data_IF_964761119241
#
_entry.id   IF_964761119241
#
_cell.length_a   1.000
_cell.length_b   1.000
_cell.length_c   1.000
_cell.angle_alpha   90.00
_cell.angle_beta   90.00
_cell.angle_gamma   90.00
#
_symmetry.space_group_name_H-M   'P 1'
#
loop_
_entity.id
_entity.type
_entity.pdbx_description
1 polymer ?
#
# COMPACT_ATOMS: atom_id res chain seq x y z
N UNK A 1 -9.49 11.24 14.30
CA UNK A 1 -8.26 12.14 14.12
C UNK A 1 -7.93 12.19 12.89
N UNK A 2 -6.84 13.42 12.24
CA UNK A 2 -6.85 13.68 11.36
C UNK A 2 -4.84 13.68 10.69
N UNK A 3 -4.51 13.07 9.19
CA UNK A 3 -3.54 12.55 8.65
C UNK A 3 -2.94 13.76 8.73
N UNK A 4 -1.62 13.84 8.92
CA UNK A 4 -0.57 15.50 9.05
C UNK A 4 0.20 15.04 7.74
N UNK A 5 0.34 16.35 7.43
CA UNK A 5 1.67 16.51 6.31
C UNK A 5 3.08 15.95 6.49
N UNK A 6 3.51 15.96 7.53
CA UNK A 6 4.79 14.46 7.98
C UNK A 6 4.16 12.96 7.16
N UNK A 7 2.99 12.78 7.46
CA UNK A 7 2.95 11.38 7.42
C UNK A 7 2.90 11.22 6.07
N UNK A 8 1.79 12.26 4.94
CA UNK A 8 1.65 12.32 3.50
C UNK A 8 3.56 12.42 3.37
N UNK A 9 4.27 13.38 3.70
CA UNK A 9 5.32 13.61 2.90
C UNK A 9 6.12 12.33 3.15
N UNK A 10 5.64 11.34 4.14
CA UNK A 10 6.90 10.36 4.05
C UNK A 10 6.35 9.12 3.46
N UNK A 11 5.34 8.89 2.96
CA UNK A 11 4.77 8.03 2.13
C UNK A 11 4.80 8.33 0.47
N UNK A 12 4.65 9.98 0.27
CA UNK A 12 4.86 9.99 -1.11
C UNK A 12 6.36 10.21 -1.24
N UNK A 13 6.96 10.39 -0.37
CA UNK A 13 8.62 9.89 -0.86
C UNK A 13 8.62 8.71 -1.69
N UNK A 14 8.07 7.67 -0.49
CA UNK A 14 8.05 5.74 -0.76
C UNK A 14 7.60 5.62 -2.13
N UNK A 15 6.33 6.57 -2.58
CA UNK A 15 5.67 5.92 -3.94
C UNK A 15 6.46 6.80 -4.91
N UNK A 16 6.74 7.61 -5.05
CA UNK A 16 7.43 8.72 -5.84
C UNK A 16 8.73 8.13 -6.51
N UNK A 17 9.29 7.01 -6.37
CA UNK A 17 9.99 6.21 -6.77
C UNK A 17 11.21 6.81 -6.10
N UNK A 18 11.89 7.67 -5.03
CA UNK A 18 12.57 8.78 -4.76
C UNK A 18 13.64 7.26 -3.99
N UNK A 19 15.14 7.82 -3.83
CA UNK A 19 16.18 7.11 -2.92
C UNK A 19 15.20 6.48 -1.82
N UNK A 20 15.65 5.29 -1.15
CA UNK A 20 15.13 4.54 -0.13
C UNK A 20 15.61 5.59 1.26
N UNK A 21 16.61 6.54 1.32
CA UNK A 21 17.03 7.23 2.05
C UNK A 21 16.40 8.57 2.46
N UNK A 22 15.54 9.05 1.26
CA UNK A 22 14.81 10.34 1.26
C UNK A 22 13.40 9.65 2.25
N UNK A 23 12.55 8.30 2.07
CA UNK A 23 11.60 7.67 2.72
C UNK A 23 12.16 8.01 3.93
N UNK A 24 13.60 6.74 4.66
CA UNK A 24 13.36 6.55 5.62
C UNK A 24 13.78 8.16 6.71
N UNK A 25 14.41 9.23 6.12
CA UNK A 25 14.54 10.03 6.59
C UNK A 25 13.58 11.09 6.97
N UNK A 26 12.68 10.96 6.03
CA UNK A 26 11.03 11.60 6.90
C UNK A 26 10.56 10.68 7.72
N UNK A 27 10.16 9.46 7.94
CA UNK A 27 9.74 8.33 8.37
C UNK A 27 10.25 8.53 9.96
N UNK A 28 11.76 8.45 9.91
CA UNK A 28 12.45 9.20 11.06
C UNK A 28 12.10 9.79 11.92
N UNK A 29 11.65 10.77 10.84
CA UNK A 29 10.97 12.28 11.60
C UNK A 29 9.58 11.88 12.46
N UNK A 30 8.62 10.65 12.08
CA UNK A 30 7.07 10.23 12.75
C UNK A 30 7.74 10.05 13.99
N UNK A 31 6.91 9.90 14.85
CA UNK A 31 6.78 9.73 16.83
C UNK A 31 5.64 8.72 16.47
N UNK A 32 5.35 8.17 17.88
CA UNK A 32 4.39 7.43 18.34
C UNK A 32 2.96 8.03 18.12
N UNK A 33 2.98 9.46 18.08
CA UNK A 33 1.28 10.00 17.88
C UNK A 33 0.79 9.97 16.48
N UNK A 34 1.86 9.81 15.46
CA UNK A 34 2.09 10.05 13.96
C UNK A 34 1.73 7.88 13.64
N UNK A 35 1.57 7.28 14.78
CA UNK A 35 1.77 6.05 14.14
C UNK A 35 -0.16 5.76 13.16
N UNK A 36 -0.84 5.95 13.99
CA UNK A 36 -2.31 5.71 13.91
C UNK A 36 -2.58 6.26 12.44
N UNK A 37 -2.35 7.42 12.44
CA UNK A 37 -2.45 8.26 11.03
C UNK A 37 -1.69 7.79 10.24
N UNK A 38 -0.44 7.51 9.70
CA UNK A 38 0.49 6.77 8.99
C UNK A 38 -0.35 5.18 8.73
N UNK A 39 -1.01 4.74 9.76
CA UNK A 39 -1.29 3.37 9.61
C UNK A 39 -2.48 3.74 8.46
N UNK A 40 -3.29 4.50 8.98
CA UNK A 40 -4.59 4.48 7.98
C UNK A 40 -3.72 5.14 6.49
N UNK A 41 -3.27 5.43 6.27
CA UNK A 41 -2.61 6.50 5.15
C UNK A 41 -2.51 5.78 4.56
N UNK A 42 -1.38 4.40 5.23
CA UNK A 42 -1.26 3.08 4.32
C UNK A 42 -1.98 2.36 3.93
N UNK A 43 -3.47 1.76 4.89
CA UNK A 43 -4.63 1.02 4.51
C UNK A 43 -5.13 1.35 2.98
N UNK A 44 -5.77 2.81 3.47
CA UNK A 44 -6.19 3.34 2.46
C UNK A 44 -5.75 3.57 1.26
N UNK A 45 -4.47 3.93 1.42
CA UNK A 45 -3.37 3.82 0.08
C UNK A 45 -3.56 2.66 -0.57
N UNK A 46 -3.65 1.68 0.05
CA UNK A 46 -3.06 0.00 -0.13
C UNK A 46 -4.57 -0.27 -1.12
N UNK A 47 -5.74 -0.42 -0.44
CA UNK A 47 -7.15 -0.54 -1.06
C UNK A 47 -7.37 0.46 -2.25
N UNK A 48 -6.87 1.45 -2.46
CA UNK A 48 -7.46 2.40 -3.21
C UNK A 48 -6.36 1.92 -4.95
N UNK A 49 -4.98 1.40 -4.45
CA UNK A 49 -4.31 0.97 -5.61
C UNK A 49 -5.16 -0.04 -5.85
N UNK A 50 -5.40 -1.60 -4.91
CA UNK A 50 -6.22 -2.36 -5.19
C UNK A 50 -6.75 -2.86 -6.05
N UNK A 51 -7.62 -1.47 -5.57
CA UNK A 51 -9.06 -0.99 -6.67
C UNK A 51 -9.01 -0.32 -7.78
N UNK A 52 -8.01 0.55 -8.40
CA UNK A 52 -7.36 0.54 -9.34
C UNK A 52 -6.99 -0.51 -10.37
N UNK A 53 -5.42 -1.04 -9.67
CA UNK A 53 -5.31 -2.45 -10.78
C UNK A 53 -6.06 -3.43 -10.76
N UNK A 54 -7.31 -3.98 -9.73
CA UNK A 54 -8.16 -5.13 -9.61
C UNK A 54 -9.25 -5.32 -10.16
N UNK A 55 -9.89 -3.76 -9.85
CA UNK A 55 -11.43 -3.92 -10.39
C UNK A 55 -11.63 -2.77 -12.00
N UNK A 56 -12.06 -3.68 -12.61
CA UNK A 56 -12.45 -2.71 -14.43
C UNK A 56 -13.67 -3.55 -14.13
N UNK A 57 -14.30 -1.64 -14.72
CA UNK A 57 -15.79 -2.06 -15.16
C UNK A 57 -16.61 -2.73 -13.88
N UNK A 58 -16.24 -2.45 -13.04
CA UNK A 58 -16.91 -2.89 -11.88
C UNK A 58 -16.81 -3.95 -11.23
N UNK A 59 -15.90 -5.01 -11.92
CA UNK A 59 -15.70 -6.08 -11.87
C UNK A 59 -14.42 -6.88 -11.54
N UNK A 60 -14.34 -7.09 -10.16
CA UNK A 60 -12.71 -7.83 -9.49
C UNK A 60 -12.39 -8.89 -10.14
N UNK A 61 -10.71 -8.17 -10.49
CA UNK A 61 -10.11 -9.31 -11.30
C UNK A 61 -10.49 -10.98 -10.66
N UNK A 62 -9.84 -12.07 -11.34
CA UNK A 62 -9.86 -13.39 -10.97
C UNK A 62 -8.75 -13.62 -10.05
N UNK A 63 -8.55 -15.25 -9.24
CA UNK A 63 -7.42 -15.06 -8.65
C UNK A 63 -6.30 -15.04 -9.32
N UNK A 64 -6.13 -15.88 -10.62
CA UNK A 64 -5.18 -16.05 -11.51
C UNK A 64 -4.04 -14.46 -11.34
N UNK A 65 -5.58 -13.76 -11.72
CA UNK A 65 -4.69 -12.12 -11.76
C UNK A 65 -3.57 -11.65 -10.66
N UNK A 66 -4.22 -12.14 -9.54
CA UNK A 66 -4.05 -12.04 -8.39
C UNK A 66 -2.31 -12.85 -8.23
N UNK A 67 -2.48 -14.24 -7.63
CA UNK A 67 -1.29 -14.94 -7.95
C UNK A 67 -0.31 -14.24 -9.13
N UNK A 68 -0.36 -14.02 -10.18
CA UNK A 68 0.77 -13.92 -11.43
C UNK A 68 1.25 -12.13 -10.77
N UNK A 69 0.43 -11.79 -10.13
CA UNK A 69 0.99 -10.00 -9.62
C UNK A 69 1.68 -10.31 -8.83
N UNK A 70 1.18 -11.22 -7.49
CA UNK A 70 2.60 -11.82 -6.31
C UNK A 70 4.00 -12.42 -6.77
N UNK A 71 3.38 -13.27 -7.84
CA UNK A 71 4.70 -13.70 -8.57
C UNK A 71 5.59 -12.57 -9.23
N UNK A 72 5.21 -11.69 -10.06
CA UNK A 72 5.62 -10.87 -10.64
C UNK A 72 6.26 -9.53 -9.18
N UNK A 73 5.81 -9.33 -8.16
CA UNK A 73 6.71 -8.68 -7.45
C UNK A 73 7.51 -9.65 -5.89
N UNK A 74 7.42 -10.65 -6.12
CA UNK A 74 8.21 -11.78 -5.35
C UNK A 74 9.63 -12.17 -6.43
N UNK A 75 9.62 -11.59 -7.57
CA UNK A 75 10.62 -11.75 -8.76
C UNK A 75 11.50 -10.28 -9.11
N UNK A 76 10.71 -9.44 -8.52
CA UNK A 76 10.81 -8.08 -8.70
C UNK A 76 12.19 -7.97 -7.52
N UNK A 77 12.45 -8.45 -6.76
CA UNK A 77 12.57 -7.98 -5.12
C UNK A 77 14.12 -9.13 -4.95
N UNK A 78 15.06 -7.98 -5.49
CA UNK A 78 16.63 -8.13 -5.98
C UNK A 78 17.46 -8.81 -4.63
N UNK A 79 17.07 -9.12 -3.39
CA UNK A 79 17.43 -9.60 -2.25
C UNK A 79 16.53 -10.82 -0.68
N UNK A 80 15.23 -10.61 -1.48
CA UNK A 80 14.41 -10.90 -0.82
C UNK A 80 13.31 -11.58 -1.47
N UNK A 81 13.41 -12.98 -2.03
CA UNK A 81 12.33 -13.65 -2.86
C UNK A 81 11.42 -14.44 -1.42
N UNK A 82 11.45 -14.02 -0.54
CA UNK A 82 11.32 -14.68 0.94
C UNK A 82 10.58 -13.65 1.52
N UNK A 83 10.93 -12.25 1.15
CA UNK A 83 10.33 -10.89 2.17
C UNK A 83 8.94 -10.82 1.63
N UNK A 84 7.94 -11.30 0.41
CA UNK A 84 6.62 -11.52 0.34
C UNK A 84 6.37 -12.91 0.60
N UNK A 85 5.84 -13.25 1.01
CA UNK A 85 4.43 -14.46 1.94
C UNK A 85 3.44 -14.37 0.68
N UNK A 86 3.58 -15.31 -0.61
CA UNK A 86 2.64 -15.33 -1.42
C UNK A 86 0.85 -15.59 -1.05
N UNK A 87 1.04 -15.97 0.65
CA UNK A 87 -0.75 -16.60 1.00
C UNK A 87 -0.77 -15.21 1.65
N UNK A 88 0.03 -14.68 2.37
CA UNK A 88 -0.34 -13.41 3.31
C UNK A 88 -0.42 -12.31 2.14
N UNK A 89 0.09 -11.89 1.01
CA UNK A 89 0.03 -10.80 0.23
C UNK A 89 -1.64 -11.17 -0.92
N UNK A 90 -1.42 -12.70 -0.92
CA UNK A 90 -2.68 -12.72 -1.91
C UNK A 90 -4.33 -12.55 -1.12
N UNK A 91 -3.81 -12.95 0.35
CA UNK A 91 -5.40 -12.14 1.27
C UNK A 91 -5.58 -11.46 1.58
N UNK A 92 -4.07 -10.25 1.48
CA UNK A 92 -4.63 -9.36 1.80
C UNK A 92 -4.77 -8.44 0.35
N UNK A 93 -4.97 -8.62 -0.70
CA UNK A 93 -5.45 -8.30 -1.71
C UNK A 93 -6.69 -9.09 -1.78
N UNK A 94 -7.23 -10.04 -1.72
CA UNK A 94 -8.81 -11.06 -1.46
C UNK A 94 -9.21 -9.67 -0.93
N UNK A 95 -8.99 -9.91 0.47
CA UNK A 95 -9.63 -8.81 1.73
C UNK A 95 -10.42 -7.53 1.35
N UNK A 96 -8.70 -6.51 0.66
CA UNK A 96 -9.63 -5.28 0.00
C UNK A 96 -10.31 -5.35 -0.95
N UNK A 97 -10.52 -6.72 -1.65
CA UNK A 97 -11.79 -6.76 -2.51
C UNK A 97 -13.04 -7.04 -2.25
N UNK A 98 -13.18 -7.21 -0.82
CA UNK A 98 -14.01 -8.09 -0.32
C UNK A 98 -14.38 -9.36 -0.13
N UNK A 99 -13.51 -10.24 -0.94
CA UNK A 99 -13.27 -11.51 -1.15
C UNK A 99 -13.01 -12.27 0.56
N UNK A 100 -13.63 -12.16 1.01
CA UNK A 100 -13.47 -12.99 2.17
C UNK A 100 -12.79 -12.26 3.66
N UNK A 101 -12.51 -12.58 4.63
CA UNK A 101 -12.31 -12.42 5.60
C UNK A 101 -10.71 -12.36 5.70
N UNK A 102 -9.57 -11.41 6.12
CA UNK A 102 -8.41 -11.37 6.50
C UNK A 102 -7.93 -12.58 7.47
N UNK A 103 -6.93 -13.68 7.23
CA UNK A 103 -6.54 -14.59 8.37
C UNK A 103 -5.81 -13.69 9.17
N UNK A 104 -5.99 -13.99 10.86
CA UNK A 104 -5.64 -13.94 11.82
C UNK A 104 -3.73 -13.58 11.82
N UNK A 105 -3.05 -12.75 10.86
CA UNK A 105 -1.42 -12.60 11.18
C UNK A 105 -1.67 -11.14 11.66
N UNK A 106 -0.53 -11.44 12.10
CA UNK A 106 0.50 -10.40 13.11
C UNK A 106 0.41 -9.18 12.24
N UNK A 107 0.08 -8.02 13.16
CA UNK A 107 0.40 -6.64 12.66
C UNK A 107 1.33 -6.42 11.66
N UNK A 108 2.47 -6.84 12.31
CA UNK A 108 3.81 -6.25 11.54
C UNK A 108 3.95 -7.01 10.58
N UNK A 109 3.67 -8.49 10.38
CA UNK A 109 3.59 -8.83 9.10
C UNK A 109 2.16 -8.23 7.85
N UNK A 110 1.52 -7.94 8.24
CA UNK A 110 0.10 -7.19 7.88
C UNK A 110 1.40 -5.80 7.07
N UNK A 111 1.72 -5.41 7.99
CA UNK A 111 2.18 -3.76 7.89
C UNK A 111 2.97 -4.14 7.15
N UNK A 112 4.33 -4.88 6.86
CA UNK A 112 5.48 -5.08 5.96
C UNK A 112 4.99 -5.53 4.95
N UNK A 113 3.96 -5.99 4.34
CA UNK A 113 3.08 -6.56 3.28
C UNK A 113 2.35 -5.58 2.58
N UNK A 114 1.88 -4.79 3.43
CA UNK A 114 1.09 -3.80 3.08
C UNK A 114 1.88 -2.65 2.23
N UNK A 115 3.23 -2.16 2.57
CA UNK A 115 3.99 -1.04 2.63
C UNK A 115 4.85 -1.83 0.93
N UNK A 116 5.59 -3.22 1.11
CA UNK A 116 5.49 -3.76 -0.15
C UNK A 116 4.18 -3.94 -1.23
N UNK A 117 3.56 -4.50 -1.23
CA UNK A 117 2.02 -4.06 -2.55
C UNK A 117 1.93 -3.01 -2.37
N UNK A 118 1.99 -1.93 -1.71
CA UNK A 118 1.13 -0.80 -2.00
C UNK A 118 2.63 -0.12 -2.87
N UNK A 119 3.60 -0.50 -2.57
CA UNK A 119 4.65 0.59 -3.63
C UNK A 119 5.08 -0.48 -4.78
N UNK A 120 4.99 -1.91 -5.16
CA UNK A 120 4.75 -2.41 -6.15
C UNK A 120 3.56 -2.09 -7.35
N UNK A 121 2.65 -2.30 -6.34
CA UNK A 121 1.56 -1.47 -7.19
C UNK A 121 1.59 -0.45 -7.93
N UNK A 122 2.40 0.66 -7.12
CA UNK A 122 2.64 2.30 -7.67
C UNK A 122 3.15 2.22 -8.52
N UNK A 123 4.22 1.42 -8.60
CA UNK A 123 5.54 1.32 -9.11
C UNK A 123 4.95 0.66 -11.30
N UNK A 124 3.63 -0.47 -10.62
CA UNK A 124 3.11 -0.85 -11.88
C UNK A 124 2.48 0.14 -12.56
N UNK A 125 1.68 0.72 -12.08
CA UNK A 125 1.16 2.03 -12.23
C UNK A 125 1.94 3.19 -13.01
N UNK A 126 2.89 3.18 -12.32
CA UNK A 126 4.10 4.22 -13.26
C UNK A 126 3.09 5.82 -13.56
N UNK A 127 2.42 6.02 -12.26
CA UNK A 127 2.00 7.59 -12.23
C UNK A 127 2.87 8.50 -13.13
N UNK A 128 2.35 9.77 -13.70
CA UNK A 128 2.96 10.96 -13.25
C UNK A 128 3.04 11.54 -12.22
N UNK A 129 3.97 12.85 -11.83
CA UNK A 129 4.00 13.96 -11.03
C UNK A 129 2.42 13.85 -10.64
N UNK A 130 1.76 14.14 -11.20
CA UNK A 130 0.64 15.10 -11.44
C UNK A 130 -0.98 13.83 -10.72
N UNK A 131 -0.71 12.57 -11.29
CA UNK A 131 -1.67 11.23 -11.12
C UNK A 131 -0.97 10.69 -9.94
N UNK A 132 0.31 10.79 -9.06
CA UNK A 132 0.75 10.59 -7.85
C UNK A 132 -0.13 11.87 -6.76
N UNK A 133 0.45 12.67 -7.38
CA UNK A 133 -0.33 13.71 -6.37
C UNK A 133 -2.02 13.73 -6.45
N UNK A 134 -2.34 13.41 -6.93
CA UNK A 134 -3.89 13.15 -7.12
C UNK A 134 -4.58 12.02 -5.96
N UNK A 135 -3.44 10.98 -6.31
CA UNK A 135 -3.47 9.72 -5.49
C UNK A 135 -3.54 10.01 -3.63
N UNK A 136 -2.42 10.58 -3.78
CA UNK A 136 -1.88 10.95 -2.55
C UNK A 136 -3.00 11.66 -1.92
N UNK A 137 -3.75 12.79 -3.03
CA UNK A 137 -4.75 13.80 -1.87
C UNK A 137 -5.89 12.64 -1.87
N UNK A 138 -6.34 11.97 -2.80
CA UNK A 138 -7.73 10.81 -2.29
C UNK A 138 -7.13 10.02 -1.46
N UNK A 139 -5.79 9.33 -1.24
CA UNK A 139 -6.17 8.54 0.20
C UNK A 139 -5.89 9.35 1.86
N UNK A 140 -5.50 10.31 1.62
CA UNK A 140 -5.30 11.12 2.44
C UNK A 140 -6.72 11.60 3.04
N UNK A 141 -7.84 11.75 2.37
CA UNK A 141 -9.13 11.92 2.43
C UNK A 141 -9.63 10.58 2.95
N UNK A 142 -9.24 9.53 2.46
CA UNK A 142 -10.03 8.11 2.51
C UNK A 142 -9.39 7.56 4.34
N UNK A 143 -7.95 8.31 4.83
CA UNK A 143 -7.42 7.67 5.81
C UNK A 143 -8.25 8.48 7.29
N UNK A 144 -8.41 9.76 6.62
CA UNK A 144 -9.16 10.93 7.64
C UNK A 144 -10.74 10.05 8.10
N UNK A 145 -11.43 9.65 6.76
CA UNK A 145 -12.64 9.12 7.09
C UNK A 145 -12.34 7.93 7.80
N UNK A 146 -11.46 6.90 7.98
CA UNK A 146 -11.03 5.95 8.92
C UNK A 146 -11.05 6.29 9.75
N UNK A 147 -10.26 7.20 10.41
CA UNK A 147 -10.12 7.68 11.57
C UNK A 147 -11.12 8.67 12.70
N UNK A 148 -12.86 8.95 11.89
CA UNK A 148 -13.83 9.75 12.63
C UNK A 148 -14.16 8.45 12.96
#
# INVERSE_FOLDING_TARGET
MSVTDKQVAALHAQLAGRPLEEHLRLFNKLDQTDNVGYAALLAAGLFEAIRRRFVRDGKAADRSEIIEFVAVVRAAGDESSDAVNPDVAEQVILHALGRGPLPDFDDETVLGHQIILLSALNAQANYSDAELHAFMVQIRADADELLE
#
